data_IF_387153168180
#
_entry.id   IF_387153168180
#
_cell.length_a   1.000
_cell.length_b   1.000
_cell.length_c   1.000
_cell.angle_alpha   90.00
_cell.angle_beta   90.00
_cell.angle_gamma   90.00
#
_symmetry.space_group_name_H-M   'P 1'
#
loop_
_entity.id
_entity.type
_entity.pdbx_description
1 polymer ?
#
# COMPACT_ATOMS: atom_id res chain seq x y z
N UNK A 1 18.25 18.00 -1.16
CA UNK A 1 16.98 17.33 -1.85
C UNK A 1 16.93 15.98 -1.33
N UNK A 2 15.74 15.41 -0.70
CA UNK A 2 15.88 14.27 0.11
C UNK A 2 15.96 13.14 -1.09
N UNK A 3 16.61 12.40 -1.25
CA UNK A 3 16.79 11.31 -2.43
C UNK A 3 15.19 10.44 -2.01
N UNK A 4 15.10 9.84 -0.90
CA UNK A 4 13.81 9.50 -0.37
C UNK A 4 12.98 9.74 -1.18
N UNK A 5 12.39 11.20 -1.60
CA UNK A 5 10.74 11.42 -2.02
C UNK A 5 10.77 11.56 -3.27
N UNK A 6 12.11 11.75 -3.97
CA UNK A 6 12.44 11.64 -5.47
C UNK A 6 12.25 10.39 -5.67
N UNK A 7 12.87 9.11 -4.84
CA UNK A 7 12.77 7.49 -5.48
C UNK A 7 11.24 7.24 -5.58
N UNK A 8 10.11 7.29 -4.42
CA UNK A 8 8.69 7.27 -4.39
C UNK A 8 8.71 8.14 -5.59
N UNK A 9 8.58 9.23 -5.69
CA UNK A 9 7.74 9.91 -6.78
C UNK A 9 8.09 9.38 -8.19
N UNK A 10 9.11 8.74 -8.26
CA UNK A 10 9.87 7.99 -9.58
C UNK A 10 9.18 6.65 -9.70
N UNK A 11 9.27 6.28 -8.76
CA UNK A 11 8.46 4.71 -8.68
C UNK A 11 6.68 5.04 -8.76
N UNK A 12 6.49 6.21 -8.55
CA UNK A 12 5.31 6.48 -8.44
C UNK A 12 4.64 6.66 -10.36
N UNK A 13 5.76 7.62 -10.68
CA UNK A 13 5.50 8.04 -12.25
C UNK A 13 5.69 7.15 -12.84
N UNK A 14 6.97 6.12 -12.94
CA UNK A 14 7.03 5.44 -14.32
C UNK A 14 6.76 4.12 -13.74
N UNK A 15 6.34 3.47 -12.82
CA UNK A 15 6.01 2.43 -12.14
C UNK A 15 4.18 1.57 -11.83
N UNK A 16 4.03 2.76 -11.69
CA UNK A 16 2.42 2.35 -10.63
C UNK A 16 1.68 1.51 -11.73
N UNK A 17 1.47 1.91 -13.36
CA UNK A 17 0.56 1.24 -13.96
C UNK A 17 1.12 -0.47 -14.22
N UNK A 18 2.50 -1.11 -13.93
CA UNK A 18 3.19 -2.21 -14.02
C UNK A 18 2.78 -3.15 -12.65
N UNK A 19 2.97 -2.37 -11.46
CA UNK A 19 2.37 -2.35 -10.28
C UNK A 19 1.16 -2.79 -10.08
N UNK A 20 0.20 -1.93 -10.55
CA UNK A 20 -1.47 -2.14 -10.06
C UNK A 20 -1.47 -3.11 -11.28
N UNK A 21 -1.20 -3.46 -12.69
CA UNK A 21 -1.68 -4.58 -13.19
C UNK A 21 -0.40 -5.77 -12.27
N UNK A 22 0.38 -6.48 -12.09
CA UNK A 22 0.27 -7.23 -10.79
C UNK A 22 -0.83 -7.41 -9.46
N UNK A 23 -0.54 -6.11 -9.23
CA UNK A 23 -1.69 -6.26 -8.09
C UNK A 23 -3.48 -6.94 -8.26
N UNK A 24 -3.48 -6.72 -9.41
CA UNK A 24 -4.84 -7.10 -10.00
C UNK A 24 -5.47 -8.33 -9.62
N UNK A 25 -3.88 -9.40 -9.76
CA UNK A 25 -4.40 -10.82 -9.68
C UNK A 25 -3.56 -11.58 -8.39
N UNK A 26 -3.10 -9.95 -7.55
CA UNK A 26 -2.08 -11.02 -6.37
C UNK A 26 -2.94 -10.98 -5.21
N UNK A 27 -3.25 -12.40 -4.81
CA UNK A 27 -3.66 -12.75 -3.59
C UNK A 27 -3.14 -13.37 -2.65
N UNK A 28 -1.91 -13.39 -2.48
CA UNK A 28 -0.86 -14.19 -1.95
C UNK A 28 0.08 -13.63 -1.58
N UNK A 29 0.82 -12.88 -2.14
CA UNK A 29 1.88 -11.73 -1.66
C UNK A 29 2.02 -10.48 -1.40
N UNK A 30 2.68 -10.50 -0.38
CA UNK A 30 3.09 -8.73 0.06
C UNK A 30 4.19 -8.51 -0.47
N UNK A 31 4.15 -7.72 -1.60
CA UNK A 31 5.26 -6.39 -2.67
C UNK A 31 5.67 -5.44 -1.60
N UNK A 32 6.46 -5.01 -0.91
CA UNK A 32 7.20 -4.25 -0.46
C UNK A 32 8.19 -3.44 -1.23
N UNK A 33 8.11 -2.15 -1.26
CA UNK A 33 8.97 -0.89 -2.28
C UNK A 33 9.93 -0.10 -0.89
N UNK A 34 11.16 -0.60 -1.16
CA UNK A 34 11.42 1.13 -0.47
C UNK A 34 11.04 2.30 -0.86
N UNK A 35 10.79 2.89 0.77
CA UNK A 35 10.57 3.89 0.39
C UNK A 35 11.25 5.03 1.54
N UNK A 36 12.58 5.31 1.50
CA UNK A 36 13.29 6.17 2.66
C UNK A 36 13.30 5.18 3.81
N UNK A 37 12.30 5.77 5.12
CA UNK A 37 12.47 5.33 6.62
C UNK A 37 11.34 4.18 6.57
N UNK A 38 10.75 4.13 5.27
CA UNK A 38 9.24 2.96 4.92
C UNK A 38 9.36 2.03 3.93
N UNK A 39 8.39 1.29 4.02
CA UNK A 39 8.38 -0.06 3.19
C UNK A 39 7.12 0.57 3.10
N UNK A 40 6.52 0.21 1.41
CA UNK A 40 4.77 0.60 1.22
C UNK A 40 4.65 -0.17 -0.01
N UNK A 41 3.42 -0.70 0.50
CA UNK A 41 2.35 -1.70 -0.36
C UNK A 41 1.57 -1.22 -0.92
N UNK A 42 1.07 -1.38 -2.11
CA UNK A 42 -0.16 -1.17 -2.43
C UNK A 42 -1.14 -1.96 -2.92
N UNK A 43 -2.31 -1.25 -3.46
CA UNK A 43 -3.80 -2.58 -3.28
C UNK A 43 -4.04 -3.61 -2.37
N UNK A 44 -3.86 -4.86 -3.06
CA UNK A 44 -3.96 -5.63 -2.13
C UNK A 44 -2.63 -6.27 -1.17
N UNK A 45 -1.64 -6.24 -1.69
CA UNK A 45 -0.54 -6.48 -1.04
C UNK A 45 -0.18 -4.96 0.23
N UNK A 46 -1.09 -3.99 0.05
CA UNK A 46 -1.68 -3.14 1.32
C UNK A 46 -2.40 -3.39 2.36
N UNK A 47 -3.67 -3.74 1.49
CA UNK A 47 -4.68 -5.20 2.17
C UNK A 47 -4.06 -6.07 2.87
N UNK A 48 -4.01 -7.07 2.49
CA UNK A 48 -2.53 -8.17 2.89
C UNK A 48 -1.92 -7.65 4.61
N UNK A 49 -0.72 -6.27 3.85
CA UNK A 49 0.10 -5.89 4.87
C UNK A 49 -0.86 -5.19 5.88
N UNK A 50 -2.37 -4.92 5.64
CA UNK A 50 -3.01 -4.01 7.41
C UNK A 50 -3.34 -5.32 7.88
N UNK A 51 -3.50 -6.84 7.11
CA UNK A 51 -4.05 -7.74 8.19
C UNK A 51 -3.01 -8.76 8.76
N UNK A 52 -1.74 -8.69 8.39
CA UNK A 52 -0.89 -8.79 8.96
C UNK A 52 -0.25 -7.80 10.17
N UNK A 53 -0.45 -6.74 9.89
CA UNK A 53 -0.18 -5.69 10.57
C UNK A 53 -0.96 -4.06 10.56
N UNK A 54 -1.59 -4.31 12.00
CA UNK A 54 -2.34 -3.51 11.83
C UNK A 54 -2.37 -1.80 12.48
N UNK A 55 -0.58 -1.98 12.45
CA UNK A 55 -0.53 0.00 12.98
C UNK A 55 0.37 0.16 11.49
N UNK A 56 0.13 -0.19 10.83
CA UNK A 56 -0.01 0.44 9.42
C UNK A 56 -0.60 1.24 9.11
N UNK A 57 0.53 2.41 8.17
CA UNK A 57 -0.33 3.73 8.49
C UNK A 57 -0.53 3.76 6.63
N UNK A 58 -2.08 4.04 6.39
CA UNK A 58 -2.81 3.95 5.60
C UNK A 58 -3.17 5.32 4.67
N UNK A 59 -2.87 5.34 3.08
CA UNK A 59 -2.59 6.41 2.45
C UNK A 59 -3.28 6.48 1.08
N UNK A 60 -4.82 6.45 1.37
CA UNK A 60 -5.50 6.11 -0.21
C UNK A 60 -4.99 7.90 -0.87
N UNK A 61 -4.44 7.59 -2.42
CA UNK A 61 -4.06 8.54 -3.26
C UNK A 61 -4.67 8.29 -4.95
N UNK A 62 -4.42 9.69 -5.04
CA UNK A 62 -5.30 9.78 -6.66
C UNK A 62 -3.83 9.58 -7.48
N UNK A 63 -4.36 9.20 -8.57
CA UNK A 63 -3.41 9.17 -9.96
C UNK A 63 -3.88 9.32 -10.33
N UNK A 64 -3.22 10.14 -11.73
CA UNK A 64 -3.74 10.33 -13.00
C UNK A 64 -4.43 9.73 -13.79
N UNK A 65 -4.16 8.70 -14.45
CA UNK A 65 -3.89 7.60 -14.97
C UNK A 65 -5.00 6.28 -14.09
N UNK A 66 -5.61 6.45 -12.75
CA UNK A 66 -6.52 5.82 -12.65
C UNK A 66 -8.32 5.94 -11.82
N UNK A 67 -8.59 5.44 -12.42
CA UNK A 67 -9.89 5.52 -12.14
C UNK A 67 -10.68 5.51 -11.16
N UNK A 68 -9.67 4.99 -10.06
CA UNK A 68 -10.35 5.19 -8.64
C UNK A 68 -8.94 5.17 -7.59
N UNK A 69 -8.96 6.13 -6.92
CA UNK A 69 -8.13 6.27 -6.16
C UNK A 69 -7.54 5.04 -5.45
N UNK A 70 -6.15 5.11 -5.82
CA UNK A 70 -5.08 3.45 -5.23
C UNK A 70 -4.78 3.57 -3.98
N UNK A 71 -4.84 2.70 -2.76
CA UNK A 71 -4.53 2.24 -1.62
C UNK A 71 -2.90 1.99 -1.34
N UNK A 72 -2.42 3.02 -0.15
CA UNK A 72 -1.49 2.30 -0.37
C UNK A 72 -1.44 2.01 1.52
N UNK A 73 -0.18 1.24 2.11
CA UNK A 73 -0.36 1.07 3.24
C UNK A 73 1.49 1.07 3.58
N UNK A 74 2.27 1.91 4.67
CA UNK A 74 3.58 1.46 4.74
C UNK A 74 3.65 1.35 6.13
N UNK A 75 5.20 0.79 6.50
CA UNK A 75 5.56 0.17 7.89
C UNK A 75 7.04 0.84 7.95
N UNK A 76 7.22 2.14 8.58
CA UNK A 76 8.84 1.88 9.50
C UNK A 76 9.66 1.32 8.99
N UNK A 77 10.34 1.34 8.83
CA UNK A 77 12.08 0.32 8.80
C UNK A 77 12.03 -0.33 9.83
N UNK A 78 12.04 0.38 11.06
CA UNK A 78 12.05 -0.47 12.81
C UNK A 78 11.07 -1.26 13.47
N UNK A 79 10.10 -0.87 12.47
CA UNK A 79 8.98 -2.08 12.62
C UNK A 79 8.66 -2.99 12.12
N UNK A 80 9.75 -3.77 11.06
CA UNK A 80 9.55 -4.29 9.74
C UNK A 80 9.26 -5.71 10.44
N UNK A 81 10.28 -5.80 11.41
CA UNK A 81 10.06 -7.57 12.03
C UNK A 81 8.98 -7.37 12.64
N UNK A 82 8.17 -6.63 13.28
CA UNK A 82 7.24 -7.30 13.47
C UNK A 82 6.01 -7.61 12.69
N UNK A 83 5.97 -6.32 11.79
CA UNK A 83 5.21 -6.64 10.49
C UNK A 83 4.88 -7.95 9.48
N UNK A 84 6.13 -8.66 9.67
CA UNK A 84 6.57 -9.38 9.05
C UNK A 84 6.48 -10.90 9.58
N UNK A 85 5.94 -10.80 11.15
CA UNK A 85 6.78 -11.69 12.20
C UNK A 85 6.35 -13.33 11.54
N UNK A 86 4.89 -13.09 11.17
CA UNK A 86 3.95 -14.55 10.64
C UNK A 86 4.35 -14.75 9.07
N UNK A 87 5.23 -14.17 8.33
CA UNK A 87 4.95 -14.04 6.79
C UNK A 87 6.11 -14.79 6.75
N UNK A 88 6.36 -15.66 5.60
CA UNK A 88 7.56 -16.44 5.17
C UNK A 88 8.61 -15.01 3.99
N UNK A 89 9.51 -14.75 3.84
CA UNK A 89 10.09 -13.94 3.27
C UNK A 89 11.08 -14.39 1.90
N UNK A 90 10.25 -14.32 0.48
CA UNK A 90 10.23 -15.35 -1.09
C UNK A 90 11.59 -14.09 -1.19
N UNK A 91 11.53 -12.78 -1.39
CA UNK A 91 12.70 -12.54 -1.90
C UNK A 91 12.84 -11.19 -0.57
N UNK A 92 14.34 -10.67 -0.10
CA UNK A 92 14.69 -9.68 0.05
C UNK A 92 15.74 -9.03 -0.68
N UNK A 93 15.74 -7.67 -1.24
CA UNK A 93 16.46 -6.64 -1.61
C UNK A 93 16.23 -5.20 -0.90
N UNK A 94 17.26 -4.40 -1.54
CA UNK A 94 17.41 -3.02 -0.55
C UNK A 94 16.03 -2.32 -1.33
N UNK A 95 15.52 -2.57 -2.48
CA UNK A 95 14.60 -1.82 -2.78
C UNK A 95 13.36 -2.35 -3.06
N UNK A 96 13.34 -4.06 -3.08
CA UNK A 96 12.14 -4.66 -3.08
C UNK A 96 12.18 -5.76 -1.94
N UNK A 97 11.10 -6.03 -1.01
CA UNK A 97 10.67 -7.48 -0.24
C UNK A 97 9.26 -7.76 -0.88
N UNK A 98 9.62 -9.11 -0.84
CA UNK A 98 8.26 -9.88 -1.06
C UNK A 98 8.18 -11.23 0.33
N UNK A 99 7.06 -11.04 0.62
CA UNK A 99 6.49 -12.28 1.57
C UNK A 99 5.33 -13.02 1.42
N UNK A 100 5.23 -14.11 1.19
CA UNK A 100 4.00 -15.19 1.49
C UNK A 100 3.10 -14.56 2.36
N UNK A 101 1.91 -14.47 2.43
CA UNK A 101 0.94 -14.23 2.89
C UNK A 101 -0.51 -14.84 2.52
N UNK A 102 -0.77 -16.66 1.93
CA UNK A 102 -1.25 -17.37 1.66
C UNK A 102 -2.13 -17.82 2.89
N UNK A 103 -1.27 -17.77 4.00
CA UNK A 103 -1.93 -17.86 5.45
C UNK A 103 -2.91 -16.11 6.13
N UNK A 104 -2.78 -15.24 5.27
CA UNK A 104 -3.95 -14.21 5.16
C UNK A 104 -5.17 -14.77 4.27
N UNK A 105 -6.53 -14.48 4.47
CA UNK A 105 -6.87 -14.43 2.97
C UNK A 105 -7.50 -13.34 2.60
N UNK A 106 -7.04 -13.53 1.06
CA UNK A 106 -7.22 -12.04 0.40
C UNK A 106 -8.15 -12.73 -0.70
N UNK A 107 -9.45 -12.18 -0.60
CA UNK A 107 -10.83 -12.54 -1.90
C UNK A 107 -11.22 -11.14 -2.18
N UNK A 108 -11.50 -11.01 -3.66
CA UNK A 108 -12.02 -9.90 -4.15
C UNK A 108 -13.38 -8.78 -3.70
N UNK A 109 -14.12 -10.06 -2.72
CA UNK A 109 -15.24 -9.10 -2.29
C UNK A 109 -14.65 -8.32 -0.72
N UNK A 110 -13.53 -9.34 0.27
CA UNK A 110 -12.97 -8.93 1.74
C UNK A 110 -12.16 -7.42 1.06
N UNK A 111 -11.34 -7.63 0.10
CA UNK A 111 -10.84 -6.78 -0.73
C UNK A 111 -10.93 -4.95 -1.09
N UNK A 112 -12.21 -6.13 -2.12
CA UNK A 112 -13.15 -4.38 -2.63
C UNK A 112 -13.85 -3.89 -0.99
N UNK A 113 -14.13 -4.71 -0.56
CA UNK A 113 -15.04 -3.58 1.11
C UNK A 113 -13.77 -3.03 1.45
N UNK A 114 -13.06 -3.65 1.84
CA UNK A 114 -11.96 -2.62 2.40
C UNK A 114 -11.34 -1.60 1.71
N UNK A 115 -10.90 -1.62 0.42
CA UNK A 115 -10.87 -0.60 -0.38
C UNK A 115 -11.62 0.55 -0.97
N UNK A 116 -13.02 0.25 -0.54
CA UNK A 116 -13.92 0.93 -1.05
C UNK A 116 -14.26 2.10 0.70
N UNK A 117 -14.00 1.22 1.46
CA UNK A 117 -14.31 1.79 3.33
C UNK A 117 -12.75 2.86 2.72
N UNK A 118 -11.91 2.52 3.10
CA UNK A 118 -10.62 3.40 2.85
C UNK A 118 -10.72 4.45 1.63
N UNK A 119 -11.11 4.28 0.61
CA UNK A 119 -11.70 5.41 -0.35
C UNK A 119 -12.37 6.61 -0.29
N UNK A 120 -13.82 5.90 0.60
CA UNK A 120 -15.04 6.63 0.92
C UNK A 120 -14.53 7.76 2.15
N UNK A 121 -13.84 7.40 2.89
CA UNK A 121 -13.41 8.03 4.16
C UNK A 121 -12.73 9.24 3.96
N UNK A 122 -11.77 8.99 2.01
CA UNK A 122 -10.99 10.06 2.39
C UNK A 122 -11.74 11.23 1.74
N UNK A 123 -13.21 10.81 0.35
CA UNK A 123 -13.73 11.73 -0.10
C UNK A 123 -14.40 12.72 1.06
N UNK A 124 -15.26 11.81 2.09
CA UNK A 124 -15.78 12.64 3.16
C UNK A 124 -15.04 13.50 3.97
N UNK A 125 -13.63 13.26 3.86
CA UNK A 125 -13.12 13.78 5.50
C UNK A 125 -12.33 15.33 4.36
N UNK A 126 -12.25 15.39 2.92
CA UNK A 126 -11.71 16.39 2.08
C UNK A 126 -12.82 17.25 1.51
N UNK A 127 -14.17 16.65 1.18
CA UNK A 127 -15.66 17.31 1.21
C UNK A 127 -15.73 18.61 2.26
N UNK A 128 -15.35 17.75 3.78
CA UNK A 128 -15.62 19.09 5.37
C UNK A 128 -14.60 19.53 5.25
N UNK A 129 -13.25 19.20 5.04
CA UNK A 129 -12.33 20.55 4.95
C UNK A 129 -12.41 21.59 4.22
N UNK A 130 -13.23 20.94 3.13
CA UNK A 130 -13.38 22.89 2.03
C UNK A 130 -14.24 23.34 2.56
N UNK A 131 -15.76 22.62 3.95
CA UNK A 131 -16.90 23.88 3.96
C UNK A 131 -16.22 24.45 5.32
N UNK A 132 -15.19 23.87 5.93
CA UNK A 132 -14.73 24.66 7.02
C UNK A 132 -13.91 25.90 6.97
N UNK A 133 -13.17 25.64 5.89
CA UNK A 133 -12.20 26.64 4.90
C UNK A 133 -13.10 28.23 4.02
N UNK A 134 -13.96 27.97 3.84
CA UNK A 134 -14.64 28.65 2.93
C UNK A 134 -15.92 29.45 3.89
#
# INVERSE_FOLDING_TARGET
>A
MNSSVVELIELINGHIPDILFMEASNLSQIYLYRADDYWVAFERSAFLLCRAYADSIITPMKVANAPTPIVMASVKVKNMLEATRNLHCLRDTEKLRIYDARNLSCNNASFSRWHNWKVKNIVCYLSRKKRMES
#
